data_IF_577950781409
#
_entry.id   IF_577950781409
#
_cell.length_a   1.000
_cell.length_b   1.000
_cell.length_c   1.000
_cell.angle_alpha   90.00
_cell.angle_beta   90.00
_cell.angle_gamma   90.00
#
_symmetry.space_group_name_H-M   'P 1'
#
loop_
_entity.id
_entity.type
_entity.pdbx_description
1 polymer ?
#
# COMPACT_ATOMS: atom_id res chain seq x y z
N UNK A 1 10.00 17.65 49.31
CA UNK A 1 9.63 15.97 48.10
C UNK A 1 11.26 15.32 48.92
N UNK A 2 11.40 14.25 49.16
CA UNK A 2 12.79 13.63 49.45
C UNK A 2 12.86 13.10 47.78
N UNK A 3 14.26 13.01 47.57
CA UNK A 3 14.68 12.69 46.19
C UNK A 3 14.09 11.23 45.77
N UNK A 4 13.78 10.44 46.85
CA UNK A 4 12.81 9.35 46.66
C UNK A 4 11.59 9.32 45.79
N UNK A 5 11.12 9.99 46.53
CA UNK A 5 9.57 10.42 46.17
C UNK A 5 9.80 10.71 44.86
N UNK A 6 10.28 11.77 44.41
CA UNK A 6 10.70 12.21 42.48
C UNK A 6 11.05 11.05 41.62
N UNK A 7 12.05 10.10 42.49
CA UNK A 7 12.26 8.74 41.89
C UNK A 7 11.32 8.34 41.38
N UNK A 8 10.65 7.86 42.43
CA UNK A 8 9.09 6.42 42.20
C UNK A 8 8.00 7.15 40.94
N UNK A 9 8.14 8.79 41.37
CA UNK A 9 6.75 9.18 40.88
C UNK A 9 7.49 9.25 39.38
N UNK A 10 8.70 9.28 38.91
CA UNK A 10 9.62 9.25 37.49
C UNK A 10 9.16 7.55 36.67
N UNK A 11 9.92 7.06 37.61
CA UNK A 11 9.68 5.94 37.31
C UNK A 11 8.15 4.96 37.55
N UNK A 12 7.14 5.54 38.06
CA UNK A 12 5.94 5.54 37.74
C UNK A 12 5.18 5.98 35.72
N UNK A 13 5.82 7.34 36.06
CA UNK A 13 5.62 7.94 34.45
C UNK A 13 6.47 7.63 33.52
N UNK A 14 7.70 6.94 33.45
CA UNK A 14 8.28 6.10 32.92
C UNK A 14 7.38 4.75 32.38
N UNK A 15 6.69 3.81 33.47
CA UNK A 15 6.00 2.52 32.87
C UNK A 15 4.88 2.60 32.07
N UNK A 16 3.83 4.01 32.65
CA UNK A 16 2.67 4.32 32.06
C UNK A 16 2.95 5.01 30.18
N UNK A 17 4.05 5.44 30.31
CA UNK A 17 4.40 5.82 28.84
C UNK A 17 4.90 4.78 27.27
N UNK A 18 5.13 3.48 28.39
CA UNK A 18 5.80 2.79 27.54
C UNK A 18 4.73 1.96 26.53
N UNK A 19 3.89 1.96 26.20
CA UNK A 19 3.03 1.58 25.54
C UNK A 19 2.58 2.65 24.40
N UNK A 20 3.67 1.93 23.45
CA UNK A 20 3.39 2.38 22.05
C UNK A 20 2.54 1.30 21.50
N UNK A 21 1.62 1.33 21.16
CA UNK A 21 1.14 0.11 20.33
C UNK A 21 1.12 0.70 18.65
N UNK A 22 2.07 -0.15 17.76
CA UNK A 22 2.13 0.23 16.36
C UNK A 22 1.17 0.08 15.59
N UNK A 23 0.09 0.75 15.26
CA UNK A 23 -1.79 0.56 14.48
C UNK A 23 -0.75 -0.83 13.16
N UNK A 24 -0.02 -0.28 12.81
CA UNK A 24 0.86 -1.00 11.69
C UNK A 24 1.49 -2.42 12.01
N UNK A 25 1.66 -3.50 11.56
CA UNK A 25 2.82 -4.74 11.73
C UNK A 25 3.23 -4.65 10.30
N UNK A 26 4.86 -4.28 10.12
CA UNK A 26 5.41 -3.83 8.83
C UNK A 26 6.79 -4.76 8.89
N UNK A 27 7.04 -5.65 8.00
CA UNK A 27 7.57 -6.71 7.67
C UNK A 27 8.44 -6.14 6.69
N UNK A 28 10.18 -5.89 6.40
CA UNK A 28 10.98 -5.44 5.52
C UNK A 28 10.78 -6.72 4.43
N UNK A 29 10.08 -7.30 4.55
CA UNK A 29 10.29 -8.41 3.06
C UNK A 29 9.29 -8.53 2.92
N UNK A 30 8.73 -9.21 1.68
CA UNK A 30 7.24 -9.34 0.92
C UNK A 30 7.15 -10.87 1.40
N UNK A 31 6.20 -10.92 2.51
CA UNK A 31 5.59 -12.01 2.86
C UNK A 31 4.05 -12.74 2.24
N UNK A 32 4.05 -12.72 1.08
CA UNK A 32 2.58 -13.02 0.20
C UNK A 32 3.02 -14.60 0.31
N UNK A 33 1.92 -15.15 -0.10
CA UNK A 33 1.61 -16.56 -0.35
C UNK A 33 2.01 -17.43 -1.09
N UNK A 34 2.35 -18.83 -1.30
CA UNK A 34 3.58 -19.48 -1.75
C UNK A 34 2.75 -19.81 -3.17
N UNK A 35 0.98 -19.45 -3.68
CA UNK A 35 0.68 -19.95 -4.37
C UNK A 35 0.95 -18.54 -5.65
N UNK A 36 1.05 -17.42 -5.10
CA UNK A 36 2.25 -16.32 -6.44
C UNK A 36 2.76 -16.93 -6.84
N UNK A 37 2.93 -16.24 -8.36
CA UNK A 37 3.72 -16.68 -9.29
C UNK A 37 5.50 -16.88 -9.17
N UNK A 38 6.10 -17.66 -8.88
CA UNK A 38 7.14 -17.85 -8.57
C UNK A 38 8.26 -16.89 -8.86
N UNK A 39 8.44 -16.44 -10.26
CA UNK A 39 8.66 -15.03 -10.94
C UNK A 39 8.93 -14.12 -10.40
N UNK A 40 7.82 -13.52 -9.26
CA UNK A 40 8.31 -12.63 -8.40
C UNK A 40 8.81 -12.82 -6.89
N UNK A 41 9.10 -13.99 -7.13
CA UNK A 41 10.15 -14.32 -5.35
C UNK A 41 11.43 -13.59 -5.45
N UNK A 42 12.68 -13.13 -6.76
CA UNK A 42 13.42 -12.60 -6.28
C UNK A 42 12.98 -11.57 -6.02
N UNK A 43 11.69 -10.83 -5.70
CA UNK A 43 11.62 -9.52 -5.52
C UNK A 43 11.00 -9.12 -4.19
N UNK A 44 10.92 -10.67 -3.17
CA UNK A 44 10.62 -10.61 -1.66
C UNK A 44 11.48 -9.89 -1.15
N UNK A 45 12.92 -9.59 -1.28
CA UNK A 45 13.55 -8.98 -0.50
C UNK A 45 13.36 -7.80 -0.49
N UNK A 46 13.21 -7.00 -1.23
CA UNK A 46 12.98 -5.71 -1.83
C UNK A 46 11.40 -5.11 -1.51
N UNK A 47 10.30 -5.85 -1.53
CA UNK A 47 9.36 -5.37 -0.83
C UNK A 47 9.28 -5.43 0.26
N UNK A 48 8.15 -4.72 0.63
CA UNK A 48 7.61 -4.88 2.27
C UNK A 48 6.56 -5.25 2.55
N UNK A 49 5.92 -5.51 3.33
CA UNK A 49 4.57 -6.48 3.79
C UNK A 49 3.86 -5.53 4.92
N UNK A 50 2.49 -4.47 4.60
CA UNK A 50 2.19 -3.83 5.78
C UNK A 50 0.35 -4.48 6.20
N UNK A 51 0.77 -4.84 7.17
CA UNK A 51 -0.42 -5.81 7.69
C UNK A 51 -1.18 -4.73 8.60
N UNK A 52 -2.52 -4.20 7.93
CA UNK A 52 -3.15 -3.17 9.10
C UNK A 52 -4.20 -2.24 8.93
N UNK A 53 -4.61 -1.27 9.34
CA UNK A 53 -4.48 -1.04 10.76
C UNK A 53 -5.75 -1.92 11.63
N UNK A 54 -6.65 -1.99 10.65
CA UNK A 54 -8.07 -2.13 11.85
C UNK A 54 -8.39 -4.11 11.46
N UNK A 55 -8.55 -4.50 9.91
CA UNK A 55 -9.00 -5.82 9.81
C UNK A 55 -8.21 -6.88 9.09
N UNK A 56 -6.55 -6.77 9.82
CA UNK A 56 -5.74 -7.02 9.00
C UNK A 56 -5.23 -6.93 7.72
N UNK A 57 -5.71 -6.02 6.60
CA UNK A 57 -5.21 -5.81 5.32
C UNK A 57 -4.11 -6.06 4.85
N UNK A 58 -3.35 -6.76 4.07
CA UNK A 58 -1.95 -6.85 3.99
C UNK A 58 -1.98 -5.94 2.69
N UNK A 59 -0.74 -5.52 2.98
CA UNK A 59 -0.34 -4.89 1.22
C UNK A 59 0.83 -5.21 1.20
N UNK A 60 1.36 -5.57 0.00
CA UNK A 60 2.33 -5.48 -0.70
C UNK A 60 3.22 -4.63 -1.11
N UNK A 61 4.43 -3.53 -1.07
CA UNK A 61 4.69 -2.98 -1.13
C UNK A 61 5.77 -2.97 -1.82
N UNK A 62 6.18 -3.35 -3.42
CA UNK A 62 7.28 -3.63 -4.31
C UNK A 62 7.66 -2.68 -5.13
N UNK A 63 8.94 -2.38 -4.35
CA UNK A 63 10.03 -1.29 -5.02
C UNK A 63 10.34 -1.73 -6.31
N UNK A 64 10.65 -1.16 -7.16
CA UNK A 64 11.82 -1.53 -8.41
C UNK A 64 13.35 -0.87 -8.47
N UNK A 65 14.03 -1.15 -8.54
CA UNK A 65 15.53 -0.36 -8.77
C UNK A 65 15.27 0.25 -10.30
N UNK A 66 15.11 -0.75 -11.31
CA UNK A 66 14.96 -0.03 -12.84
C UNK A 66 13.55 -0.29 -13.58
N UNK A 67 13.23 -0.40 -14.56
CA UNK A 67 12.54 -0.13 -15.99
C UNK A 67 12.22 -1.81 -16.14
N UNK A 68 13.33 -2.05 -16.10
CA UNK A 68 13.55 -3.72 -17.18
C UNK A 68 13.13 -4.24 -15.86
N UNK A 69 13.78 -4.37 -14.77
CA UNK A 69 13.02 -5.48 -13.58
C UNK A 69 11.21 -5.14 -13.44
N UNK A 70 11.00 -3.85 -13.57
CA UNK A 70 9.15 -3.66 -13.64
C UNK A 70 8.61 -4.60 -14.56
N UNK A 71 9.22 -4.01 -16.00
CA UNK A 71 8.80 -4.87 -17.11
C UNK A 71 8.57 -6.40 -17.12
N UNK A 72 9.95 -6.49 -16.60
CA UNK A 72 9.89 -8.20 -16.43
C UNK A 72 8.83 -9.18 -15.30
N UNK A 73 8.64 -8.06 -14.14
CA UNK A 73 7.75 -8.82 -13.12
C UNK A 73 6.29 -8.37 -13.50
N UNK A 74 6.13 -7.03 -14.25
CA UNK A 74 4.34 -6.00 -14.55
C UNK A 74 3.46 -7.82 -14.96
N UNK A 75 3.96 -8.34 -16.03
CA UNK A 75 3.15 -9.92 -15.84
C UNK A 75 2.47 -10.58 -15.32
N UNK A 76 3.60 -11.07 -14.25
CA UNK A 76 3.23 -11.41 -13.40
C UNK A 76 2.39 -11.37 -11.96
N UNK A 77 2.32 -9.73 -11.72
CA UNK A 77 2.02 -9.00 -10.35
C UNK A 77 0.55 -8.93 -11.19
N UNK A 78 0.41 -8.80 -12.69
CA UNK A 78 -1.34 -8.97 -12.94
C UNK A 78 -2.10 -10.35 -12.66
N UNK A 79 -1.03 -11.32 -12.64
CA UNK A 79 -1.57 -12.78 -12.23
C UNK A 79 -2.36 -12.45 -10.78
N UNK A 80 -1.82 -11.92 -9.79
CA UNK A 80 -2.57 -11.94 -8.39
C UNK A 80 -3.90 -11.29 -8.21
N UNK A 81 -4.06 -10.17 -8.75
CA UNK A 81 -4.94 -9.68 -9.25
C UNK A 81 -6.18 -10.21 -9.38
N UNK A 82 -7.38 -9.50 -8.42
CA UNK A 82 -8.79 -10.43 -8.66
C UNK A 82 -9.51 -10.19 -9.87
N UNK A 83 -10.44 -10.75 -10.39
CA UNK A 83 -10.75 -10.57 -11.48
C UNK A 83 -12.04 -9.46 -11.45
N UNK A 84 -11.93 -8.49 -12.91
CA UNK A 84 -12.52 -7.72 -12.53
C UNK A 84 -12.33 -6.19 -11.50
N UNK A 85 -11.21 -6.40 -10.67
CA UNK A 85 -10.58 -5.46 -9.97
C UNK A 85 -9.61 -4.39 -10.52
N UNK A 86 -9.65 -3.53 -10.23
CA UNK A 86 -8.60 -1.94 -10.84
C UNK A 86 -7.51 -2.02 -11.02
N UNK A 87 -7.24 -1.24 -11.75
CA UNK A 87 -5.47 -0.94 -11.53
C UNK A 87 -5.95 0.73 -10.85
N UNK A 88 -5.62 1.26 -10.14
CA UNK A 88 -5.67 2.73 -9.75
C UNK A 88 -4.24 3.19 -10.09
N UNK A 89 -4.10 3.77 -10.45
CA UNK A 89 -2.67 4.94 -11.11
C UNK A 89 -2.86 5.90 -10.08
N UNK A 90 -1.56 5.95 -9.68
CA UNK A 90 -1.09 6.78 -8.48
C UNK A 90 0.03 8.10 -8.61
N UNK A 91 0.62 8.80 -8.42
CA UNK A 91 1.32 9.85 -8.50
C UNK A 91 2.51 9.36 -7.47
N UNK A 92 1.93 9.33 -6.39
CA UNK A 92 2.10 8.50 -4.47
C UNK A 92 1.78 7.61 -4.02
N UNK A 93 2.24 6.77 -3.00
CA UNK A 93 2.07 6.11 -2.68
C UNK A 93 2.26 6.10 -1.21
N UNK A 94 1.69 6.52 -0.10
CA UNK A 94 1.99 5.95 1.64
C UNK A 94 2.99 4.84 1.73
N UNK A 95 2.60 3.53 1.08
CA UNK A 95 2.93 2.33 1.91
C UNK A 95 4.42 2.13 0.84
N UNK A 96 5.08 2.78 -0.13
CA UNK A 96 6.65 3.01 -0.70
C UNK A 96 7.12 3.49 -0.08
N UNK A 97 6.95 4.85 0.43
CA UNK A 97 7.70 5.69 1.32
C UNK A 97 7.37 7.22 -0.08
N UNK A 98 7.95 7.94 0.59
CA UNK A 98 8.50 9.22 -0.31
C UNK A 98 9.43 9.10 -1.17
N UNK A 99 8.98 9.40 -2.39
CA UNK A 99 9.45 9.82 -3.81
C UNK A 99 9.98 8.36 -4.15
N UNK A 100 9.04 6.92 -3.64
CA UNK A 100 9.86 5.87 -4.62
C UNK A 100 8.32 5.68 -5.46
N UNK A 101 8.86 4.81 -6.14
CA UNK A 101 8.05 4.02 -7.56
C UNK A 101 7.70 2.97 -7.19
N UNK A 102 7.11 2.14 -7.49
CA UNK A 102 6.47 0.15 -7.85
C UNK A 102 5.32 0.35 -7.95
N UNK A 103 5.02 -0.65 -6.92
CA UNK A 103 3.51 -1.55 -7.28
C UNK A 103 3.20 -1.38 -5.81
N UNK A 104 1.77 -1.39 -5.75
CA UNK A 104 1.12 -1.79 -4.34
C UNK A 104 0.20 -2.78 -4.42
N UNK A 105 0.35 -4.40 -3.71
CA UNK A 105 -1.04 -4.70 -3.82
C UNK A 105 -1.66 -5.02 -2.48
N UNK A 106 -2.94 -4.60 -2.76
CA UNK A 106 -3.47 -4.78 -1.65
C UNK A 106 -4.64 -6.11 -1.84
N UNK A 107 -4.44 -6.71 -0.55
CA UNK A 107 -4.92 -8.07 -0.31
C UNK A 107 -5.84 -7.83 0.98
N UNK A 108 -6.84 -8.62 0.81
CA UNK A 108 -7.75 -8.74 1.90
C UNK A 108 -6.82 -9.71 3.17
N UNK A 109 -7.52 -9.53 4.14
CA UNK A 109 -7.22 -10.36 5.41
C UNK A 109 -6.58 -12.31 5.09
N UNK A 110 -6.00 -12.74 6.01
CA UNK A 110 -5.61 -13.67 5.52
C UNK A 110 -6.39 -14.98 6.03
N UNK A 111 -7.19 -15.52 4.91
CA UNK A 111 -7.87 -16.56 5.51
C UNK A 111 -9.76 -16.26 5.12
N UNK A 112 -9.68 -14.98 4.55
CA UNK A 112 -10.66 -14.27 4.41
C UNK A 112 -11.54 -15.36 3.24
N UNK A 113 -12.70 -15.41 3.27
CA UNK A 113 -13.54 -16.75 2.91
C UNK A 113 -14.55 -15.70 2.21
N UNK A 114 -14.95 -14.57 2.01
CA UNK A 114 -15.49 -13.96 1.48
C UNK A 114 -15.74 -14.02 -0.15
N UNK A 115 -16.13 -13.87 -1.19
CA UNK A 115 -16.06 -14.04 -2.54
C UNK A 115 -15.79 -12.65 -2.64
N UNK A 116 -14.38 -12.82 -3.21
CA UNK A 116 -13.54 -11.76 -3.84
C UNK A 116 -14.29 -10.94 -4.69
N UNK A 117 -14.93 -10.16 -4.35
CA UNK A 117 -16.49 -9.25 -4.87
C UNK A 117 -16.50 -7.80 -4.40
N UNK A 118 -16.61 -6.64 -5.40
CA UNK A 118 -17.02 -5.37 -4.61
C UNK A 118 -17.62 -5.12 -3.34
N UNK A 119 -17.18 -4.24 -2.48
CA UNK A 119 -18.25 -4.07 -1.46
C UNK A 119 -19.25 -3.37 -2.13
N UNK A 120 -20.83 -3.67 -1.25
CA UNK A 120 -21.49 -2.30 -1.65
C UNK A 120 -21.72 -1.33 -0.83
N UNK A 121 -22.18 -0.47 -1.39
CA UNK A 121 -22.62 1.20 -0.70
C UNK A 121 -21.32 2.19 -1.33
N UNK A 122 -20.16 2.00 -1.57
CA UNK A 122 -19.27 2.62 -1.73
C UNK A 122 -19.02 3.03 -3.01
N UNK A 123 -18.56 4.16 -3.97
CA UNK A 123 -18.51 4.76 -4.89
C UNK A 123 -17.53 3.64 -6.23
N UNK A 124 -18.04 3.67 -7.51
CA UNK A 124 -17.36 2.54 -8.25
C UNK A 124 -15.83 3.27 -8.38
N UNK A 125 -15.51 3.71 -8.24
CA UNK A 125 -13.66 4.64 -8.10
C UNK A 125 -13.19 4.73 -7.19
N UNK A 126 -13.88 4.26 -5.69
CA UNK A 126 -13.25 4.52 -4.25
C UNK A 126 -12.97 2.44 -3.96
N UNK A 127 -11.27 3.26 -3.31
CA UNK A 127 -10.38 1.90 -3.13
C UNK A 127 -11.19 0.88 -1.99
N UNK A 128 -12.20 1.77 -1.23
CA UNK A 128 -12.54 1.04 -0.09
C UNK A 128 -13.73 -0.12 -0.56
N UNK A 129 -14.11 0.31 -1.94
CA UNK A 129 -15.17 -0.50 -2.71
C UNK A 129 -14.06 -2.10 -2.97
N UNK A 130 -13.01 -1.97 -3.01
CA UNK A 130 -11.83 -3.29 -3.49
C UNK A 130 -11.57 -3.88 -2.26
N UNK A 131 -11.60 -3.63 -1.10
CA UNK A 131 -11.09 -3.73 -0.04
C UNK A 131 -11.20 -5.18 0.41
N UNK A 132 -12.13 -6.06 -0.72
CA UNK A 132 -12.08 -7.49 -0.42
C UNK A 132 -11.43 -8.09 -1.33
N UNK A 133 -10.75 -7.80 -2.08
CA UNK A 133 -10.13 -8.12 -3.38
C UNK A 133 -8.94 -7.76 -3.59
N UNK A 134 -8.20 -8.75 -4.08
CA UNK A 134 -6.62 -8.41 -4.57
C UNK A 134 -6.87 -7.31 -5.69
N UNK A 135 -6.29 -6.02 -5.34
CA UNK A 135 -6.49 -5.06 -6.40
C UNK A 135 -4.58 -4.45 -6.47
N UNK A 136 -4.46 -3.69 -7.47
CA UNK A 136 -3.30 -3.06 -7.57
C UNK A 136 -3.14 -1.98 -7.76
N UNK A 137 -2.53 -0.36 -7.12
CA UNK A 137 -1.76 0.64 -7.00
C UNK A 137 -0.70 0.30 -7.57
N UNK A 138 -0.51 1.50 -8.67
CA UNK A 138 0.57 1.53 -8.95
C UNK A 138 0.87 2.87 -9.45
N UNK A 139 1.64 3.04 -8.95
CA UNK A 139 2.50 4.40 -8.45
C UNK A 139 3.84 4.62 -10.24
N UNK A 140 2.68 6.03 -10.53
CA UNK A 140 3.48 6.21 -12.05
C UNK A 140 4.55 6.90 -11.97
N UNK A 141 5.74 6.93 -12.22
CA UNK A 141 6.69 8.61 -12.34
C UNK A 141 6.98 8.87 -14.13
N UNK A 142 6.93 7.57 -14.88
CA UNK A 142 7.72 8.31 -16.17
C UNK A 142 8.16 7.68 -16.56
N UNK A 143 9.49 7.23 -15.78
CA UNK A 143 10.99 6.69 -15.77
C UNK A 143 10.66 5.25 -15.27
N UNK A 144 10.34 4.58 -14.16
CA UNK A 144 10.72 3.23 -14.10
C UNK A 144 9.34 2.33 -14.42
N UNK A 145 7.91 3.35 -14.33
CA UNK A 145 6.62 2.99 -14.65
C UNK A 145 6.33 3.70 -15.78
N UNK A 146 6.29 3.78 -16.90
CA UNK A 146 6.28 4.08 -17.86
C UNK A 146 4.80 3.58 -18.62
N UNK A 147 3.60 4.08 -19.03
CA UNK A 147 2.65 3.81 -19.09
C UNK A 147 2.41 3.76 -21.10
N UNK A 148 3.19 4.18 -21.17
CA UNK A 148 3.72 4.07 -22.55
C UNK A 148 4.48 2.92 -23.49
N UNK A 149 4.73 1.60 -22.24
CA UNK A 149 5.86 0.76 -22.26
C UNK A 149 4.92 -0.32 -21.83
N UNK A 150 3.90 0.06 -20.86
CA UNK A 150 3.83 -1.75 -19.79
C UNK A 150 2.14 -1.98 -21.09
N UNK A 151 1.94 -2.88 -21.12
CA UNK A 151 0.40 -3.38 -21.27
C UNK A 151 -0.17 -3.36 -20.39
N UNK A 152 -1.75 -2.81 -20.38
CA UNK A 152 -2.32 -2.91 -19.31
C UNK A 152 -3.46 -3.77 -19.64
N UNK A 153 -4.02 -4.54 -19.29
CA UNK A 153 -5.11 -5.54 -19.13
C UNK A 153 -6.35 -5.16 -19.58
N UNK A 154 -6.53 -5.86 -21.23
CA UNK A 154 -7.66 -5.56 -21.60
C UNK A 154 -9.13 -6.07 -20.32
N UNK A 155 -10.08 -5.17 -20.44
CA UNK A 155 -11.43 -5.00 -19.86
C UNK A 155 -10.74 -5.04 -17.96
N UNK A 156 -9.62 -4.75 -17.91
CA UNK A 156 -9.47 -4.28 -16.68
C UNK A 156 -9.76 -2.94 -16.33
N UNK A 157 -10.64 -2.30 -15.40
CA UNK A 157 -11.06 -0.72 -14.48
C UNK A 157 -9.75 -0.36 -14.52
N UNK A 158 -9.16 0.98 -15.58
CA UNK A 158 -8.05 1.68 -14.64
C UNK A 158 -8.96 2.81 -14.30
N UNK A 159 -8.38 2.76 -13.05
CA UNK A 159 -8.60 4.34 -11.97
C UNK A 159 -7.77 5.13 -12.15
N UNK A 160 -7.66 6.81 -12.68
CA UNK A 160 -6.72 7.66 -12.52
C UNK A 160 -6.70 8.60 -11.54
N UNK A 161 -5.81 8.38 -10.21
CA UNK A 161 -5.72 9.45 -9.43
C UNK A 161 -4.34 10.11 -9.13
N UNK A 162 -3.99 10.12 -10.43
CA UNK A 162 -2.60 10.63 -10.35
C UNK A 162 -2.61 12.05 -9.54
N UNK A 163 -3.86 13.19 -10.68
CA UNK A 163 -3.97 14.13 -10.42
C UNK A 163 -4.98 14.84 -9.60
N UNK A 164 -5.44 13.78 -8.49
CA UNK A 164 -6.68 14.12 -7.69
C UNK A 164 -5.69 15.19 -6.62
N UNK A 165 -5.89 16.09 -6.63
CA UNK A 165 -5.71 17.20 -6.02
C UNK A 165 -5.68 17.06 -4.56
N UNK A 166 -4.68 16.69 -3.65
CA UNK A 166 -5.16 16.89 -2.27
C UNK A 166 -5.09 17.78 -1.81
N UNK A 167 -6.83 17.91 -1.31
CA UNK A 167 -7.16 19.32 -0.91
C UNK A 167 -6.35 20.00 0.20
N UNK A 168 -5.40 19.77 0.87
CA UNK A 168 -4.05 20.47 1.43
C UNK A 168 -3.27 21.65 0.66
N UNK A 169 -3.20 21.61 -0.46
CA UNK A 169 -2.69 22.80 -1.21
C UNK A 169 -3.53 24.02 -1.77
N UNK A 170 -4.32 23.98 -1.06
CA UNK A 170 -5.50 25.32 -1.41
C UNK A 170 -5.69 25.90 -0.76
N UNK A 171 -5.37 25.52 0.81
CA UNK A 171 -6.14 26.65 2.03
C UNK A 171 -4.76 27.19 2.13
N UNK A 172 -3.32 26.81 1.75
CA UNK A 172 -2.14 27.75 2.30
C UNK A 172 -2.10 28.81 1.22
N UNK A 173 -2.67 28.96 -0.28
CA UNK A 173 -2.61 30.07 -0.83
C UNK A 173 -3.63 31.48 -0.43
N UNK A 174 -4.12 31.35 0.41
CA UNK A 174 -5.13 32.78 0.56
C UNK A 174 -4.86 33.05 1.73
N UNK A 175 -3.98 32.51 2.79
CA UNK A 175 -3.78 33.20 4.21
C UNK A 175 -2.56 34.12 3.70
N UNK A 176 -1.90 34.93 2.66
CA UNK A 176 -0.91 35.09 2.50
C UNK A 176 -1.15 36.37 1.87
N UNK A 177 -2.06 37.17 1.93
CA UNK A 177 -2.42 38.93 1.30
C UNK A 177 -2.42 39.43 2.84
#
# INVERSE_FOLDING_TARGET
MTKTVAAIVCLALFVVCSTAFALYHISETGNWPTDWPAELEPLRKQAQTITGPTWEYRHFAIRFADRDEFEAAWPHLLKVKSAGAPIFLVSKSSFLGKGRTGVVIHCPPEGWKQPETPNKGYPEESQARWSNTNYIELVVDGEIVDLNRIHLPTGTPIVDERFTICAESVENREGRK
#
